data_IF_625483213089
#
_entry.id   IF_625483213089
#
_cell.length_a   1.000
_cell.length_b   1.000
_cell.length_c   1.000
_cell.angle_alpha   90.00
_cell.angle_beta   90.00
_cell.angle_gamma   90.00
#
_symmetry.space_group_name_H-M   'P 1'
#
loop_
_entity.id
_entity.type
_entity.pdbx_description
1 polymer ?
#
# COMPACT_ATOMS: atom_id res chain seq x y z
N UNK A 1 28.74 34.26 -43.62
CA UNK A 1 27.32 34.17 -43.68
C UNK A 1 26.46 34.77 -44.00
N UNK A 2 25.26 34.50 -44.76
CA UNK A 2 24.33 35.57 -45.16
C UNK A 2 23.57 36.11 -44.04
N UNK A 3 23.62 37.57 -44.34
CA UNK A 3 22.45 38.28 -43.34
C UNK A 3 21.22 37.50 -43.27
N UNK A 4 20.55 36.79 -43.74
CA UNK A 4 19.28 35.72 -43.36
C UNK A 4 19.88 34.83 -42.04
N UNK A 5 21.04 34.57 -42.31
CA UNK A 5 21.32 33.45 -40.84
C UNK A 5 21.76 34.50 -39.60
N UNK A 6 22.37 35.49 -39.51
CA UNK A 6 22.47 36.16 -38.36
C UNK A 6 21.14 36.57 -38.18
N UNK A 7 20.34 37.49 -38.90
CA UNK A 7 18.71 37.22 -38.50
C UNK A 7 17.90 35.96 -37.91
N UNK A 8 18.05 35.00 -38.22
CA UNK A 8 17.78 34.43 -37.57
C UNK A 8 18.07 33.56 -36.37
N UNK A 9 19.69 33.59 -36.29
CA UNK A 9 20.36 33.28 -34.95
C UNK A 9 19.61 34.40 -34.00
N UNK A 10 19.72 35.64 -34.27
CA UNK A 10 19.47 36.84 -33.28
C UNK A 10 18.07 36.57 -33.20
N UNK A 11 16.93 36.14 -34.11
CA UNK A 11 15.82 35.91 -33.57
C UNK A 11 15.80 34.48 -32.23
N UNK A 12 16.63 33.25 -32.74
CA UNK A 12 16.60 31.98 -31.73
C UNK A 12 16.77 33.09 -30.77
N UNK A 13 18.20 33.14 -30.51
CA UNK A 13 18.53 33.90 -29.24
C UNK A 13 17.50 34.34 -28.27
N UNK A 14 16.62 35.57 -28.69
CA UNK A 14 15.84 36.25 -28.49
C UNK A 14 14.47 35.08 -28.18
N UNK A 15 14.37 34.70 -28.87
CA UNK A 15 13.13 33.49 -28.58
C UNK A 15 13.57 32.46 -27.29
N UNK A 16 14.45 32.26 -27.32
CA UNK A 16 15.26 31.62 -26.27
C UNK A 16 15.03 31.64 -25.34
N UNK A 17 15.99 33.30 -24.86
CA UNK A 17 15.88 33.99 -24.00
C UNK A 17 14.46 34.22 -23.29
N UNK A 18 13.35 34.85 -23.87
CA UNK A 18 11.79 34.78 -23.87
C UNK A 18 11.54 33.28 -22.84
N UNK A 19 11.70 32.55 -23.58
CA UNK A 19 11.27 31.35 -22.98
C UNK A 19 12.37 30.81 -21.90
N UNK A 20 13.09 31.36 -21.48
CA UNK A 20 13.79 30.92 -20.34
C UNK A 20 13.44 31.93 -19.18
N UNK A 21 12.80 33.44 -19.64
CA UNK A 21 12.45 34.12 -18.62
C UNK A 21 10.82 33.53 -18.50
N UNK A 22 10.31 33.17 -19.02
CA UNK A 22 9.15 32.58 -18.98
C UNK A 22 9.28 31.01 -17.79
N UNK A 23 9.96 30.55 -18.19
CA UNK A 23 10.36 29.51 -17.69
C UNK A 23 10.40 29.28 -16.23
N UNK A 24 11.47 30.30 -15.96
CA UNK A 24 12.03 31.00 -14.19
C UNK A 24 10.63 31.41 -13.25
N UNK A 25 10.07 32.59 -14.59
CA UNK A 25 8.81 32.96 -13.70
C UNK A 25 7.50 31.49 -13.32
N UNK A 26 7.63 30.69 -14.22
CA UNK A 26 6.88 29.54 -14.11
C UNK A 26 7.51 28.47 -12.86
N UNK A 27 8.80 28.48 -13.19
CA UNK A 27 9.33 27.75 -11.64
C UNK A 27 9.22 28.32 -10.29
N UNK A 28 8.89 29.72 -9.88
CA UNK A 28 9.11 30.71 -9.13
C UNK A 28 7.50 30.93 -8.33
N UNK A 29 6.76 30.60 -9.45
CA UNK A 29 4.98 30.34 -9.03
C UNK A 29 4.68 29.09 -8.71
N UNK A 30 5.33 27.57 -9.34
CA UNK A 30 5.29 26.27 -9.32
C UNK A 30 6.78 25.52 -9.00
N UNK A 31 6.56 25.98 -7.83
CA UNK A 31 8.77 25.35 -7.61
C UNK A 31 7.90 23.56 -7.22
N UNK A 32 8.97 22.99 -8.15
CA UNK A 32 8.76 21.37 -8.68
C UNK A 32 9.21 20.60 -7.48
N UNK A 33 9.70 21.23 -6.71
CA UNK A 33 10.26 19.67 -5.54
C UNK A 33 9.36 20.13 -4.16
N UNK A 34 8.24 19.08 -4.22
CA UNK A 34 7.18 19.04 -3.81
C UNK A 34 7.51 17.96 -2.71
N UNK A 35 7.15 17.98 -1.09
CA UNK A 35 6.35 18.73 -1.34
C UNK A 35 7.18 19.94 -0.38
N UNK A 36 6.60 21.67 -0.59
CA UNK A 36 6.91 22.81 -0.23
C UNK A 36 5.65 23.85 0.39
N UNK A 37 6.32 24.87 0.44
CA UNK A 37 5.33 26.12 0.96
C UNK A 37 3.74 26.25 0.05
N UNK A 38 4.06 26.25 -0.93
CA UNK A 38 3.08 26.51 -1.88
C UNK A 38 2.31 25.42 -2.64
N UNK A 39 3.22 24.10 -2.46
CA UNK A 39 2.56 22.71 -3.00
C UNK A 39 2.75 21.85 -1.81
N UNK A 40 1.37 21.99 -0.65
CA UNK A 40 1.74 21.13 -0.04
C UNK A 40 0.77 19.74 0.57
N UNK A 41 -0.65 19.98 -0.43
CA UNK A 41 -1.73 19.41 -0.10
C UNK A 41 -1.79 18.52 -1.23
N UNK A 42 -2.31 17.26 -0.86
CA UNK A 42 -2.65 16.35 -2.38
C UNK A 42 -3.55 15.56 -1.72
N UNK A 43 -4.76 15.36 -3.05
CA UNK A 43 -5.84 14.19 -2.90
C UNK A 43 -4.98 12.86 -2.92
N UNK A 44 -5.52 12.10 -2.22
CA UNK A 44 -5.01 10.59 -2.18
C UNK A 44 -6.14 10.03 -2.98
N UNK A 45 -5.96 9.84 -4.26
CA UNK A 45 -6.52 8.66 -4.89
C UNK A 45 -7.18 7.44 -4.27
N UNK A 46 -7.89 6.54 -5.21
CA UNK A 46 -7.77 4.73 -4.49
C UNK A 46 -8.92 4.92 -3.60
N UNK A 47 -8.84 5.83 -2.43
CA UNK A 47 -10.21 5.38 -1.58
C UNK A 47 -11.01 6.94 -1.32
N UNK A 48 -12.20 7.07 -1.12
CA UNK A 48 -13.01 7.66 -0.80
C UNK A 48 -13.84 7.58 0.62
N UNK A 49 -14.49 8.49 1.31
CA UNK A 49 -15.26 8.48 1.91
C UNK A 49 -16.68 8.81 1.15
N UNK A 50 -18.00 7.47 2.21
CA UNK A 50 -19.41 7.94 1.54
C UNK A 50 -19.63 9.36 2.57
N UNK A 51 -20.70 9.60 2.51
CA UNK A 51 -21.20 11.03 3.05
C UNK A 51 -22.47 10.91 3.62
N UNK A 52 -22.70 9.74 4.66
CA UNK A 52 -23.72 9.24 4.62
C UNK A 52 -23.97 10.12 6.03
N UNK A 53 -22.67 10.69 6.58
CA UNK A 53 -22.72 11.45 7.96
C UNK A 53 -23.25 12.75 7.73
N UNK A 54 -23.62 12.95 6.60
CA UNK A 54 -24.38 14.22 5.99
C UNK A 54 -23.57 15.65 5.73
N UNK A 55 -22.75 15.20 5.40
CA UNK A 55 -21.00 15.84 4.36
C UNK A 55 -21.69 16.83 3.54
N UNK A 56 -21.65 18.32 3.69
CA UNK A 56 -21.71 19.42 2.43
C UNK A 56 -20.74 19.87 1.95
N UNK A 57 -20.71 20.41 0.00
CA UNK A 57 -19.78 20.56 -0.67
C UNK A 57 -19.52 22.06 0.42
N UNK A 58 -18.34 21.62 -0.09
CA UNK A 58 -17.11 22.55 0.62
C UNK A 58 -16.46 22.01 2.25
N UNK A 59 -17.27 21.32 2.81
CA UNK A 59 -16.66 20.42 4.28
C UNK A 59 -15.07 20.42 3.60
N UNK A 60 -14.22 20.81 4.93
CA UNK A 60 -13.13 20.03 5.06
C UNK A 60 -12.64 19.89 6.30
N UNK A 61 -12.76 18.53 6.89
CA UNK A 61 -13.11 18.29 8.65
C UNK A 61 -11.65 16.99 8.12
N UNK A 62 -10.90 17.68 9.56
CA UNK A 62 -9.80 16.54 10.19
C UNK A 62 -10.48 15.10 10.33
N UNK A 63 -9.45 14.13 10.05
CA UNK A 63 -9.39 12.74 9.81
C UNK A 63 -8.66 12.12 10.74
N UNK A 64 -7.17 12.51 10.55
CA UNK A 64 -6.17 11.54 11.69
C UNK A 64 -4.98 12.19 11.26
N UNK A 65 -3.92 11.87 12.23
CA UNK A 65 -2.70 13.26 11.86
C UNK A 65 -1.80 12.05 12.65
N UNK A 66 -0.44 12.20 11.76
CA UNK A 66 0.92 11.73 12.09
C UNK A 66 1.71 12.59 12.42
N UNK A 67 3.13 12.14 12.60
CA UNK A 67 4.35 13.15 13.03
C UNK A 67 4.45 14.29 11.82
N UNK A 68 3.89 13.65 10.24
CA UNK A 68 4.64 14.67 8.91
C UNK A 68 3.28 14.65 7.80
N UNK A 69 2.12 13.95 8.17
CA UNK A 69 0.79 14.50 7.72
C UNK A 69 -0.49 14.55 8.18
N UNK A 70 -1.53 15.45 7.61
CA UNK A 70 -2.64 15.13 8.38
C UNK A 70 -3.69 14.89 7.30
N UNK A 71 -4.39 14.35 7.29
CA UNK A 71 -5.54 13.73 6.79
C UNK A 71 -6.54 14.74 7.27
N UNK A 72 -7.61 14.98 5.74
CA UNK A 72 -8.91 15.99 6.00
C UNK A 72 -9.48 14.80 5.07
N UNK A 73 -11.16 15.12 5.42
CA UNK A 73 -12.25 14.87 4.33
C UNK A 73 -12.14 15.88 3.42
N UNK A 74 -12.48 15.91 2.54
CA UNK A 74 -13.05 17.37 1.57
C UNK A 74 -14.02 16.94 0.81
N UNK A 75 -15.36 17.75 0.71
CA UNK A 75 -16.44 17.30 -0.36
C UNK A 75 -16.48 18.22 -1.25
N UNK A 76 -15.47 18.11 -2.57
CA UNK A 76 -15.26 18.99 -3.35
C UNK A 76 -16.39 19.61 -4.80
N UNK A 77 -17.28 18.22 -4.65
CA UNK A 77 -18.45 18.32 -6.03
C UNK A 77 -19.58 17.95 -5.85
N UNK A 78 -20.06 16.38 -4.87
CA UNK A 78 -21.26 16.54 -4.64
C UNK A 78 -21.17 15.83 -3.43
N UNK A 79 -21.99 15.81 -2.87
CA UNK A 79 -22.60 15.53 -0.94
C UNK A 79 -22.69 13.68 -1.20
N UNK A 80 -21.79 13.18 -2.08
CA UNK A 80 -22.25 11.55 -2.26
C UNK A 80 -21.17 10.91 -1.55
N UNK A 81 -20.36 11.26 -2.00
CA UNK A 81 -18.63 10.85 -1.88
C UNK A 81 -17.82 12.17 -1.47
N UNK A 82 -16.29 11.60 -0.64
CA UNK A 82 -15.76 12.95 -0.41
C UNK A 82 -14.30 11.97 -0.66
N UNK A 83 -13.40 12.62 -1.21
CA UNK A 83 -11.79 12.56 -1.16
C UNK A 83 -10.72 13.13 -0.07
N UNK A 84 -10.09 12.54 0.03
CA UNK A 84 -9.09 12.61 0.98
C UNK A 84 -8.35 13.29 0.84
N UNK A 85 -7.45 14.20 1.37
CA UNK A 85 -6.77 15.33 1.51
C UNK A 85 -5.73 15.24 2.59
N UNK A 86 -3.88 14.83 1.95
CA UNK A 86 -3.54 15.32 2.93
C UNK A 86 -2.36 16.11 2.79
N UNK A 87 -2.86 16.90 3.91
CA UNK A 87 -1.37 18.14 4.22
C UNK A 87 -0.18 17.54 4.77
N UNK A 88 1.02 17.37 4.02
CA UNK A 88 2.11 17.39 4.22
C UNK A 88 2.99 18.39 4.93
N UNK A 89 3.68 18.11 6.12
CA UNK A 89 4.63 18.61 6.43
C UNK A 89 6.13 18.79 5.29
N UNK A 90 6.41 20.12 5.25
CA UNK A 90 7.65 20.30 4.96
C UNK A 90 8.92 19.96 5.15
N UNK A 91 8.68 18.96 6.60
CA UNK A 91 9.55 18.89 7.41
C UNK A 91 10.36 17.47 6.97
N UNK A 92 9.29 16.94 6.34
CA UNK A 92 9.40 15.46 5.72
C UNK A 92 10.93 15.12 4.88
N UNK A 93 11.04 16.18 4.05
CA UNK A 93 12.27 16.18 3.04
C UNK A 93 13.99 16.13 4.28
N UNK A 94 13.13 16.01 5.25
CA UNK A 94 14.49 15.54 6.51
C UNK A 94 14.71 14.45 7.16
N UNK A 95 13.75 13.72 6.11
CA UNK A 95 13.95 11.89 6.72
C UNK A 95 14.56 11.54 5.27
N UNK A 96 15.26 10.39 5.69
CA UNK A 96 15.83 9.59 4.73
C UNK A 96 14.94 8.76 3.81
N UNK A 97 14.20 8.46 4.18
CA UNK A 97 12.69 8.16 3.27
C UNK A 97 11.41 8.39 4.34
N UNK A 98 9.94 8.63 3.43
CA UNK A 98 8.98 8.58 3.62
C UNK A 98 7.88 7.76 3.41
N UNK A 99 6.98 7.01 4.43
CA UNK A 99 5.73 6.18 4.81
C UNK A 99 4.73 7.38 4.40
N UNK A 100 4.70 7.26 3.23
CA UNK A 100 3.49 8.32 2.99
C UNK A 100 1.83 7.79 2.97
N UNK A 101 1.38 8.12 3.65
CA UNK A 101 -0.03 8.08 4.44
C UNK A 101 -0.74 7.32 2.98
N UNK A 102 -0.55 7.68 1.61
CA UNK A 102 -1.18 6.74 0.10
C UNK A 102 -0.88 5.35 0.53
N UNK A 103 0.48 5.01 0.61
CA UNK A 103 0.87 3.65 0.28
C UNK A 103 0.73 2.95 1.46
N UNK A 104 1.00 3.49 2.54
CA UNK A 104 0.66 2.74 4.17
C UNK A 104 -1.19 2.68 3.90
N UNK A 105 -2.20 3.23 3.61
CA UNK A 105 -3.61 3.21 3.46
C UNK A 105 -4.24 1.89 2.96
N UNK A 106 -2.85 2.13 1.25
CA UNK A 106 -3.16 0.88 0.30
C UNK A 106 -2.89 -0.48 0.75
N UNK A 107 -1.36 -0.67 1.60
CA UNK A 107 -1.14 -2.00 2.41
C UNK A 107 -2.14 -1.90 3.08
N UNK A 108 -2.42 -1.38 3.85
CA UNK A 108 -3.53 -1.55 4.85
C UNK A 108 -5.17 -1.86 4.71
N UNK A 109 -5.44 -1.77 3.53
CA UNK A 109 -7.10 -1.61 2.58
C UNK A 109 -6.38 -3.77 2.24
N UNK A 110 -5.49 -3.61 1.29
CA UNK A 110 -4.98 -4.76 0.61
C UNK A 110 -4.97 -5.84 1.98
N UNK A 111 -4.47 -5.74 2.92
CA UNK A 111 -4.41 -6.42 4.06
C UNK A 111 -5.70 -6.77 4.58
N UNK A 112 -6.16 -5.67 4.89
CA UNK A 112 -7.84 -5.52 5.67
C UNK A 112 -8.42 -6.54 4.81
N UNK A 113 -8.72 -6.42 3.63
CA UNK A 113 -9.27 -7.03 2.22
C UNK A 113 -8.49 -8.51 1.69
N UNK A 114 -7.82 -9.17 2.42
CA UNK A 114 -7.14 -10.58 2.22
C UNK A 114 -6.39 -10.30 1.35
N UNK A 115 -5.89 -9.35 0.54
CA UNK A 115 -5.38 -9.05 -0.35
C UNK A 115 -6.62 -9.34 -2.32
N UNK A 116 -8.13 -9.62 -1.74
CA UNK A 116 -9.02 -9.49 -2.54
C UNK A 116 -9.45 -8.04 -3.65
N UNK A 117 -9.00 -7.30 -2.53
CA UNK A 117 -9.31 -5.83 -3.04
C UNK A 117 -8.15 -5.04 -2.91
N UNK A 118 -7.50 -5.03 -3.78
CA UNK A 118 -6.32 -3.92 -4.17
C UNK A 118 -6.67 -2.84 -4.83
N UNK A 119 -6.00 -1.32 -4.13
CA UNK A 119 -6.33 -0.26 -5.10
C UNK A 119 -4.79 0.47 -4.57
N UNK A 120 -4.52 1.13 -6.09
CA UNK A 120 -3.78 2.06 -6.33
C UNK A 120 -3.41 3.52 -5.73
N UNK A 121 -3.24 3.37 -4.71
CA UNK A 121 -2.95 5.09 -4.18
C UNK A 121 -1.99 5.82 -4.40
N UNK A 122 -2.64 6.85 -5.11
CA UNK A 122 -1.68 8.22 -6.07
C UNK A 122 -2.09 9.58 -5.05
N UNK A 123 -0.49 10.25 -4.90
CA UNK A 123 -0.86 11.96 -4.37
C UNK A 123 -1.17 12.51 -5.75
N UNK A 124 -2.10 13.23 -5.59
CA UNK A 124 -2.35 14.24 -7.09
C UNK A 124 -2.41 15.53 -5.91
N UNK A 125 -1.27 15.76 -6.11
CA UNK A 125 -0.42 17.40 -5.48
C UNK A 125 -1.24 18.46 -6.15
N UNK A 126 -1.92 19.52 -5.04
CA UNK A 126 -2.43 20.86 -5.45
C UNK A 126 -1.54 22.07 -4.77
N UNK A 127 -1.04 22.61 -5.79
CA UNK A 127 -0.01 24.41 -5.54
C UNK A 127 -1.43 25.49 -5.24
N UNK A 128 -1.30 25.98 -4.78
CA UNK A 128 -2.05 27.07 -3.10
C UNK A 128 -3.37 26.26 -3.29
N UNK A 129 -3.48 25.42 -2.48
CA UNK A 129 -4.85 24.50 -2.30
C UNK A 129 -6.20 25.25 -1.25
N UNK A 130 -7.21 25.41 -2.18
CA UNK A 130 -8.71 26.23 -1.78
C UNK A 130 -9.57 24.68 -1.41
N UNK A 131 -9.74 24.60 -0.59
CA UNK A 131 -10.63 23.51 -0.26
C UNK A 131 -12.50 24.37 -0.37
N UNK A 132 -12.46 26.01 -0.63
CA UNK A 132 -13.73 26.54 -0.98
C UNK A 132 -13.92 26.81 -2.67
N UNK A 133 -12.72 26.32 -3.47
CA UNK A 133 -12.63 26.28 -4.80
C UNK A 133 -13.33 24.90 -5.02
N UNK A 134 -13.99 24.64 -6.42
CA UNK A 134 -13.98 23.19 -7.06
C UNK A 134 -12.93 22.83 -7.48
N UNK A 135 -12.90 20.99 -7.50
CA UNK A 135 -11.73 20.38 -8.20
C UNK A 135 -11.13 21.06 -9.55
N UNK A 136 -11.96 21.76 -10.35
CA UNK A 136 -11.39 22.03 -11.42
C UNK A 136 -10.72 23.50 -11.59
N UNK A 137 -11.37 24.21 -10.66
CA UNK A 137 -10.56 25.68 -10.02
C UNK A 137 -9.12 25.32 -9.31
N UNK A 138 -9.32 23.94 -8.77
CA UNK A 138 -7.85 23.87 -8.33
C UNK A 138 -6.52 23.78 -8.90
N UNK A 139 -5.32 24.47 -8.36
CA UNK A 139 -4.07 24.27 -9.58
C UNK A 139 -3.45 22.90 -9.37
N UNK A 140 -3.43 21.96 -10.11
CA UNK A 140 -2.94 20.52 -9.77
C UNK A 140 -1.07 20.62 -10.63
N UNK A 141 -0.41 19.98 -9.97
CA UNK A 141 0.56 19.69 -10.21
C UNK A 141 0.74 19.31 -12.01
N UNK A 142 1.17 19.69 -13.11
CA UNK A 142 1.17 19.66 -14.54
C UNK A 142 1.14 17.97 -15.22
N UNK A 143 1.78 17.37 -14.27
CA UNK A 143 2.08 15.55 -14.46
C UNK A 143 0.55 15.29 -14.55
N UNK A 144 -0.28 16.01 -13.06
CA UNK A 144 -1.85 14.90 -12.73
C UNK A 144 -2.54 15.37 -14.03
N UNK A 145 -2.81 14.40 -14.82
CA UNK A 145 -3.92 14.52 -15.67
C UNK A 145 -5.13 13.96 -15.30
N UNK A 146 -6.05 15.23 -14.88
CA UNK A 146 -7.35 15.29 -14.04
C UNK A 146 -8.84 14.98 -15.10
N UNK A 147 -9.09 13.84 -15.16
CA UNK A 147 -10.12 13.42 -16.20
C UNK A 147 -11.22 13.10 -15.24
N UNK A 148 -12.13 12.39 -15.67
CA UNK A 148 -13.19 11.44 -15.16
C UNK A 148 -13.24 10.08 -14.38
N UNK A 149 -13.15 9.98 -13.37
CA UNK A 149 -12.16 8.83 -12.46
C UNK A 149 -11.11 8.46 -12.02
N UNK A 150 -10.28 10.08 -11.96
CA UNK A 150 -8.82 10.11 -11.82
C UNK A 150 -8.75 10.20 -10.27
N UNK A 151 -10.31 10.50 -9.52
CA UNK A 151 -10.15 10.29 -8.04
C UNK A 151 -10.98 9.09 -7.46
N UNK A 152 -11.17 8.43 -8.42
CA UNK A 152 -11.77 7.16 -7.83
C UNK A 152 -11.33 5.87 -7.30
N UNK A 153 -11.93 5.01 -6.77
CA UNK A 153 -11.44 4.36 -5.11
C UNK A 153 -12.55 3.46 -4.92
N UNK A 154 -12.10 2.68 -3.73
CA UNK A 154 -13.29 2.20 -3.00
C UNK A 154 -13.84 2.93 -2.42
N UNK A 155 -14.98 3.09 -2.26
CA UNK A 155 -15.77 4.14 -1.09
C UNK A 155 -15.47 3.25 0.40
N UNK A 156 -15.93 4.12 1.58
CA UNK A 156 -15.42 3.32 2.74
C UNK A 156 -16.38 4.30 3.62
N UNK A 157 -16.87 3.99 4.72
CA UNK A 157 -17.09 4.92 5.96
C UNK A 157 -16.24 5.44 6.67
N UNK A 158 -16.64 6.27 7.10
CA UNK A 158 -15.80 7.08 8.38
C UNK A 158 -15.19 6.49 9.35
N UNK A 159 -16.34 5.62 9.73
CA UNK A 159 -16.00 4.40 10.89
C UNK A 159 -14.99 3.39 10.63
N UNK A 160 -14.55 3.32 9.49
CA UNK A 160 -13.98 2.13 8.63
C UNK A 160 -12.15 2.76 8.45
N UNK A 161 -11.99 3.76 9.30
CA UNK A 161 -10.76 4.39 9.44
C UNK A 161 -10.07 4.16 11.15
N UNK A 162 -11.48 3.84 12.12
CA UNK A 162 -10.98 3.46 13.60
C UNK A 162 -10.79 2.00 13.44
N UNK A 163 -11.67 0.77 12.34
CA UNK A 163 -11.08 -0.54 12.30
C UNK A 163 -9.38 -0.69 11.61
N UNK A 164 -9.33 0.45 10.98
CA UNK A 164 -7.81 0.08 10.52
C UNK A 164 -6.59 0.66 10.77
N UNK A 165 -7.48 1.47 11.72
CA UNK A 165 -6.00 2.77 12.63
C UNK A 165 -4.81 1.07 13.44
N UNK A 166 -5.33 0.34 13.88
CA UNK A 166 -4.09 -0.38 14.32
C UNK A 166 -2.58 -0.65 13.31
N UNK A 167 -3.73 -0.87 12.02
CA UNK A 167 -2.86 -1.36 10.93
C UNK A 167 -1.80 -0.19 11.12
N UNK A 168 -2.72 0.77 10.81
CA UNK A 168 -1.97 1.71 10.08
C UNK A 168 -0.52 2.21 11.32
N UNK A 169 -1.47 2.48 12.26
CA UNK A 169 -0.42 2.78 13.06
C UNK A 169 0.84 1.87 13.25
N UNK A 170 0.70 0.74 13.05
CA UNK A 170 1.70 -0.83 13.16
C UNK A 170 3.28 -0.30 12.02
N UNK A 171 2.42 -0.10 10.86
CA UNK A 171 3.24 0.54 9.33
C UNK A 171 3.95 1.51 9.71
N UNK A 172 3.47 2.55 10.07
CA UNK A 172 4.18 3.76 10.58
C UNK A 172 5.23 3.21 11.58
N UNK A 173 4.74 3.33 12.71
CA UNK A 173 5.69 3.23 13.51
C UNK A 173 6.85 1.42 13.35
N UNK A 174 6.66 0.77 13.04
CA UNK A 174 7.73 -0.27 12.73
C UNK A 174 8.12 -1.11 11.22
N UNK A 175 9.23 -0.19 11.31
CA UNK A 175 9.78 -0.75 9.93
C UNK A 175 10.01 -1.81 9.43
N UNK A 176 9.98 -3.40 10.58
CA UNK A 176 10.16 -4.42 10.21
C UNK A 176 8.63 -4.94 9.72
N UNK A 177 7.42 -4.86 9.95
CA UNK A 177 6.33 -4.61 9.57
C UNK A 177 5.67 -3.96 8.60
N UNK A 178 6.33 -2.99 8.28
CA UNK A 178 6.05 -1.95 7.23
C UNK A 178 7.20 -3.16 5.57
N UNK A 179 8.54 -2.95 6.21
CA UNK A 179 9.01 -3.82 5.17
C UNK A 179 8.49 -4.81 4.66
N UNK A 180 8.14 -5.68 5.65
CA UNK A 180 7.82 -7.21 5.49
C UNK A 180 6.47 -6.77 4.40
N UNK A 181 5.16 -6.55 4.97
CA UNK A 181 4.11 -6.41 4.34
C UNK A 181 4.02 -5.70 2.80
N UNK A 182 5.30 -4.71 2.37
CA UNK A 182 5.22 -3.93 1.03
C UNK A 182 5.99 -4.81 0.82
N UNK A 183 6.59 -6.05 0.87
CA UNK A 183 7.71 -7.35 -0.02
C UNK A 183 6.02 -8.03 -0.04
N UNK A 184 5.79 -8.31 0.97
CA UNK A 184 4.60 -9.47 0.55
C UNK A 184 3.48 -8.89 -0.07
N UNK A 185 2.82 -7.52 -0.05
CA UNK A 185 2.51 -6.99 -1.74
C UNK A 185 2.65 -7.11 -2.65
N UNK A 186 3.81 -6.80 -3.23
CA UNK A 186 4.81 -7.05 -3.90
C UNK A 186 4.28 -8.56 -4.80
N UNK A 187 4.68 -9.72 -3.47
CA UNK A 187 4.76 -11.34 -3.81
C UNK A 187 2.91 -11.32 -4.34
N UNK A 188 1.94 -10.96 -4.07
CA UNK A 188 0.43 -11.32 -4.04
C UNK A 188 0.34 -10.24 -5.96
N UNK A 189 0.70 -9.07 -5.86
CA UNK A 189 1.02 -8.93 -7.26
C UNK A 189 1.69 -9.10 -8.46
N UNK A 190 2.83 -10.02 -8.09
CA UNK A 190 2.85 -10.95 -9.07
C UNK A 190 2.21 -11.88 -9.25
N UNK A 191 1.86 -12.83 -8.22
CA UNK A 191 1.04 -14.06 -8.58
C UNK A 191 0.18 -13.73 -7.23
N UNK A 192 -1.14 -13.85 -7.82
CA UNK A 192 -2.15 -13.78 -6.72
C UNK A 192 -3.03 -14.96 -6.76
N UNK A 193 -3.63 -15.52 -5.77
CA UNK A 193 -4.54 -16.26 -5.43
C UNK A 193 -5.09 -15.86 -4.25
N UNK A 194 -6.38 -16.70 -3.91
CA UNK A 194 -7.40 -16.62 -2.92
C UNK A 194 -6.98 -16.92 -1.51
N UNK A 195 -6.30 -15.84 0.00
CA UNK A 195 -5.51 -16.72 0.58
C UNK A 195 -7.01 -17.33 1.48
N UNK A 196 -8.11 -16.68 1.55
CA UNK A 196 -9.28 -17.41 2.30
C UNK A 196 -9.11 -18.68 1.80
N UNK A 197 -9.44 -18.81 0.26
CA UNK A 197 -9.53 -20.06 -0.50
C UNK A 197 -8.05 -21.20 -0.33
N UNK A 198 -6.97 -20.42 -0.07
CA UNK A 198 -6.00 -21.30 0.70
C UNK A 198 -5.58 -22.40 2.00
N UNK A 199 -6.03 -21.16 2.96
CA UNK A 199 -5.52 -20.69 4.48
C UNK A 199 -7.14 -21.43 5.10
N UNK A 200 -8.14 -21.92 4.55
CA UNK A 200 -9.17 -22.88 5.46
C UNK A 200 -8.94 -24.00 5.20
N UNK A 201 -9.60 -24.49 6.04
CA UNK A 201 -9.79 -26.19 6.45
C UNK A 201 -10.93 -26.40 5.43
N UNK A 202 -10.45 -27.65 4.77
CA UNK A 202 -10.67 -28.62 3.37
C UNK A 202 -12.54 -28.51 2.39
N UNK A 203 -13.41 -28.25 3.83
CA UNK A 203 -14.68 -28.16 3.41
C UNK A 203 -15.23 -27.55 3.01
N UNK A 204 -14.63 -26.26 3.28
CA UNK A 204 -15.89 -24.84 2.82
C UNK A 204 -14.76 -24.21 1.49
N UNK A 205 -14.57 -24.63 0.18
CA UNK A 205 -14.34 -23.63 -0.78
C UNK A 205 -14.50 -24.82 -1.72
N UNK A 206 -15.17 -23.90 -3.30
CA UNK A 206 -14.77 -23.50 -4.47
C UNK A 206 -15.29 -22.42 -4.64
N UNK A 207 -14.89 -21.17 -4.65
CA UNK A 207 -14.83 -19.89 -6.06
C UNK A 207 -14.76 -20.42 -7.15
N UNK A 208 -15.91 -20.27 -8.16
CA UNK A 208 -15.23 -20.73 -9.47
C UNK A 208 -14.34 -19.57 -9.76
N UNK A 209 -13.24 -19.98 -10.76
CA UNK A 209 -12.25 -19.70 -11.51
C UNK A 209 -11.02 -19.37 -10.49
N UNK A 210 -9.84 -20.39 -10.10
CA UNK A 210 -8.93 -20.02 -9.51
C UNK A 210 -7.75 -20.68 -9.93
N UNK A 211 -7.92 -21.30 -11.11
CA UNK A 211 -6.68 -22.29 -11.85
C UNK A 211 -6.62 -21.23 -13.48
N UNK A 212 -4.89 -20.98 -13.74
CA UNK A 212 -4.65 -20.48 -14.57
C UNK A 212 -4.97 -21.51 -15.90
N UNK A 213 -5.38 -20.71 -17.04
CA UNK A 213 -5.55 -21.90 -18.62
C UNK A 213 -4.33 -21.96 -19.31
N UNK A 214 -4.55 -22.88 -19.59
CA UNK A 214 -3.03 -23.23 -20.30
C UNK A 214 -2.22 -22.48 -20.91
N UNK A 215 -2.94 -21.76 -21.55
CA UNK A 215 -2.09 -20.06 -22.22
C UNK A 215 -1.78 -19.33 -21.46
N UNK A 216 -2.04 -19.26 -19.97
CA UNK A 216 -1.11 -18.22 -18.96
C UNK A 216 -0.18 -19.00 -18.22
N UNK A 217 -0.51 -20.19 -18.30
CA UNK A 217 1.18 -20.43 -17.62
C UNK A 217 2.54 -19.92 -17.99
N UNK A 218 2.66 -20.14 -19.34
CA UNK A 218 4.23 -19.46 -19.75
C UNK A 218 4.32 -18.18 -18.86
N UNK A 219 3.36 -16.99 -18.93
CA UNK A 219 3.48 -16.06 -18.09
C UNK A 219 4.04 -16.13 -16.80
N UNK A 220 2.92 -16.63 -16.35
CA UNK A 220 3.12 -17.01 -14.54
C UNK A 220 4.36 -17.65 -14.01
N UNK A 221 5.05 -18.13 -14.80
CA UNK A 221 6.27 -18.68 -14.38
C UNK A 221 7.40 -17.54 -13.79
N UNK A 222 7.92 -16.73 -14.19
CA UNK A 222 8.52 -15.58 -13.84
C UNK A 222 7.87 -15.06 -12.70
N UNK A 223 6.30 -14.59 -13.11
CA UNK A 223 5.57 -14.22 -12.19
C UNK A 223 5.26 -15.27 -10.64
N UNK A 224 5.72 -16.09 -10.74
CA UNK A 224 5.42 -17.05 -9.46
C UNK A 224 6.98 -17.30 -8.90
N UNK A 225 8.09 -17.41 -9.50
CA UNK A 225 9.68 -17.70 -9.06
C UNK A 225 9.73 -15.89 -8.23
N UNK A 226 9.25 -14.82 -8.65
CA UNK A 226 9.37 -13.65 -8.35
C UNK A 226 8.48 -13.36 -6.66
N UNK A 227 7.10 -14.31 -7.07
CA UNK A 227 6.46 -14.02 -5.63
C UNK A 227 7.21 -15.25 -4.34
N UNK A 228 7.69 -16.34 -4.99
CA UNK A 228 8.33 -17.11 -3.70
C UNK A 228 9.70 -16.41 -3.25
N UNK A 229 10.65 -15.65 -4.22
CA UNK A 229 11.50 -14.54 -3.69
C UNK A 229 11.22 -13.64 -2.99
N UNK A 230 9.92 -12.89 -3.39
CA UNK A 230 9.14 -12.00 -2.16
C UNK A 230 8.80 -12.79 -0.89
N UNK A 231 8.05 -13.88 -0.93
CA UNK A 231 7.78 -14.45 0.13
C UNK A 231 8.61 -14.54 1.28
N UNK A 232 9.95 -15.32 0.56
CA UNK A 232 10.89 -15.40 1.63
C UNK A 232 11.66 -14.36 1.87
N UNK A 233 12.11 -12.92 1.38
CA UNK A 233 12.49 -11.86 1.62
C UNK A 233 11.18 -11.52 3.23
N UNK A 234 9.69 -11.57 2.67
CA UNK A 234 9.00 -10.90 3.57
C UNK A 234 9.39 -11.51 4.68
N UNK A 235 9.35 -12.73 5.30
CA UNK A 235 9.70 -13.44 6.26
C UNK A 235 11.03 -13.59 6.90
N UNK A 236 12.12 -13.11 5.90
CA UNK A 236 13.64 -12.34 6.30
C UNK A 236 13.19 -11.04 6.90
N UNK A 237 12.67 -10.40 6.37
CA UNK A 237 12.35 -9.35 7.40
C UNK A 237 11.69 -9.16 8.31
N UNK A 238 10.55 -9.86 8.74
CA UNK A 238 10.43 -10.05 10.27
C UNK A 238 11.31 -11.00 11.33
N UNK A 239 11.78 -12.69 10.51
CA UNK A 239 12.78 -13.06 11.55
C UNK A 239 14.03 -13.30 11.24
N UNK A 240 14.72 -12.69 10.29
CA UNK A 240 16.16 -12.52 9.35
C UNK A 240 16.45 -14.11 8.68
N UNK A 241 17.72 -14.50 9.17
CA UNK A 241 18.28 -15.55 8.15
C UNK A 241 18.08 -16.76 9.33
N UNK A 242 17.59 -18.24 9.08
CA UNK A 242 17.52 -19.25 9.69
C UNK A 242 19.25 -19.36 10.67
N UNK A 243 20.13 -19.33 9.30
CA UNK A 243 21.50 -19.55 9.71
C UNK A 243 22.10 -20.93 9.22
N UNK A 244 22.86 -21.83 9.85
CA UNK A 244 23.38 -23.10 9.38
C UNK A 244 22.57 -24.36 10.18
N UNK A 245 21.99 -25.32 9.83
CA UNK A 245 20.82 -25.79 10.15
C UNK A 245 21.85 -26.95 10.97
N UNK A 246 23.28 -27.03 10.83
CA UNK A 246 23.92 -28.30 11.61
C UNK A 246 24.53 -27.10 12.77
N UNK A 247 24.29 -25.91 12.96
CA UNK A 247 24.89 -25.49 14.16
C UNK A 247 23.63 -25.19 15.25
N UNK A 248 23.76 -26.24 15.88
CA UNK A 248 22.75 -26.21 17.04
C UNK A 248 22.57 -25.10 17.82
N UNK A 249 23.58 -24.15 18.41
CA UNK A 249 23.50 -23.05 18.81
C UNK A 249 22.91 -21.77 18.28
N UNK A 250 23.17 -21.93 16.75
CA UNK A 250 22.49 -20.93 16.10
C UNK A 250 20.87 -21.67 15.80
N UNK A 251 20.87 -22.78 15.67
CA UNK A 251 18.89 -22.90 15.64
C UNK A 251 18.88 -22.67 17.35
N UNK A 252 19.00 -23.00 18.31
CA UNK A 252 18.31 -22.64 19.10
C UNK A 252 18.03 -20.78 19.17
N UNK A 253 19.10 -20.24 19.05
CA UNK A 253 18.83 -18.79 19.05
C UNK A 253 18.02 -17.92 17.61
N UNK A 254 17.61 -18.96 16.68
CA UNK A 254 16.51 -19.19 15.72
C UNK A 254 15.08 -19.27 16.60
N UNK A 255 15.17 -19.84 16.93
CA UNK A 255 13.65 -20.55 17.70
C UNK A 255 13.59 -19.14 18.86
N UNK A 256 14.61 -19.23 19.78
CA UNK A 256 14.14 -18.07 20.55
C UNK A 256 14.18 -16.25 19.82
N UNK A 257 14.74 -16.36 18.54
CA UNK A 257 14.19 -14.94 18.19
C UNK A 257 12.82 -15.13 17.80
N UNK A 258 12.53 -16.33 17.38
CA UNK A 258 11.19 -16.33 17.08
C UNK A 258 10.20 -16.12 17.67
N UNK A 259 9.73 -17.41 18.81
CA UNK A 259 8.60 -17.28 19.89
C UNK A 259 9.08 -15.54 20.58
N UNK A 260 10.32 -14.82 20.17
CA UNK A 260 10.31 -13.69 20.97
C UNK A 260 9.79 -12.39 20.21
N UNK A 261 9.50 -12.87 18.53
CA UNK A 261 9.33 -11.68 17.58
C UNK A 261 7.85 -12.10 17.20
N UNK A 262 7.14 -13.31 16.91
CA UNK A 262 5.62 -13.60 16.13
C UNK A 262 4.84 -14.75 17.49
N UNK A 263 3.51 -14.62 17.63
CA UNK A 263 2.52 -15.61 17.99
C UNK A 263 2.32 -17.28 17.29
N UNK A 264 3.50 -17.41 16.84
CA UNK A 264 3.21 -18.86 16.10
C UNK A 264 4.60 -19.93 16.22
N UNK A 265 4.05 -21.01 16.83
CA UNK A 265 4.59 -21.82 17.45
C UNK A 265 5.90 -22.28 16.27
N UNK A 266 7.27 -22.50 16.59
CA UNK A 266 8.15 -23.08 15.64
C UNK A 266 8.06 -24.60 15.18
N UNK A 267 7.58 -25.34 16.61
CA UNK A 267 7.42 -26.80 16.36
C UNK A 267 6.28 -27.43 16.22
N UNK A 268 5.46 -26.37 15.99
CA UNK A 268 3.46 -26.58 15.31
C UNK A 268 4.43 -27.03 13.91
N UNK A 269 3.02 -27.71 13.36
CA UNK A 269 2.76 -28.41 11.79
C UNK A 269 2.31 -27.07 10.96
N UNK A 270 3.31 -27.64 9.78
CA UNK A 270 2.46 -26.04 8.80
C UNK A 270 1.29 -27.21 7.94
N UNK A 271 0.29 -26.69 8.13
CA UNK A 271 -0.31 -27.55 7.61
C UNK A 271 -0.48 -28.16 5.97
N UNK A 272 0.12 -26.83 5.27
CA UNK A 272 -0.12 -27.21 3.78
C UNK A 272 0.97 -28.05 3.62
N UNK A 273 2.06 -28.18 4.56
CA UNK A 273 3.35 -29.30 3.70
C UNK A 273 3.04 -30.57 4.41
N UNK A 274 2.97 -29.92 5.85
CA UNK A 274 2.76 -31.28 6.96
C UNK A 274 4.14 -32.10 7.49
N UNK A 275 5.06 -30.41 7.73
CA UNK A 275 5.95 -30.23 8.51
C UNK A 275 6.15 -29.16 9.79
N UNK A 276 7.09 -29.24 10.41
CA UNK A 276 6.85 -28.11 11.65
C UNK A 276 7.07 -26.28 10.46
N UNK A 277 7.12 -25.75 11.25
CA UNK A 277 6.92 -23.80 10.90
C UNK A 277 8.13 -23.86 10.43
N UNK A 278 9.26 -24.46 11.39
CA UNK A 278 10.65 -24.24 11.81
C UNK A 278 11.79 -25.08 10.41
N UNK A 279 11.25 -26.03 10.06
CA UNK A 279 11.71 -27.05 9.05
C UNK A 279 11.29 -26.50 7.63
N UNK A 280 9.96 -26.04 7.29
CA UNK A 280 9.62 -25.43 6.48
C UNK A 280 10.05 -23.88 6.45
N UNK A 281 10.53 -23.11 7.10
CA UNK A 281 11.44 -21.61 7.49
C UNK A 281 12.69 -22.14 6.76
N UNK A 282 13.61 -23.31 6.72
CA UNK A 282 14.70 -23.90 6.32
C UNK A 282 14.37 -23.75 4.79
N UNK A 283 13.53 -24.53 4.48
CA UNK A 283 13.02 -24.86 3.27
C UNK A 283 12.77 -23.66 2.12
N UNK A 284 12.20 -22.87 2.99
CA UNK A 284 11.77 -21.92 2.28
C UNK A 284 12.98 -20.87 1.32
N UNK A 285 13.97 -20.91 2.45
CA UNK A 285 15.52 -20.57 1.97
C UNK A 285 16.17 -21.43 0.89
N UNK A 286 15.84 -22.30 0.98
CA UNK A 286 16.43 -23.39 -0.32
C UNK A 286 15.65 -22.95 -1.53
N UNK A 287 14.33 -22.72 -1.39
CA UNK A 287 13.33 -22.43 -2.15
C UNK A 287 13.85 -21.41 -3.18
N UNK A 288 14.09 -20.37 -1.96
CA UNK A 288 14.14 -19.13 -2.93
C UNK A 288 15.68 -18.74 -3.56
N UNK A 289 16.75 -19.59 -3.08
CA UNK A 289 17.73 -20.05 -4.04
C UNK A 289 17.73 -20.69 -5.35
N UNK A 290 16.66 -21.81 -5.53
CA UNK A 290 16.57 -22.51 -6.59
C UNK A 290 15.55 -21.46 -7.75
N UNK A 291 14.55 -20.70 -7.23
CA UNK A 291 13.83 -19.95 -7.37
C UNK A 291 14.67 -18.49 -8.34
N UNK A 292 15.75 -17.61 -7.38
CA UNK A 292 16.38 -17.05 -7.81
C UNK A 292 17.53 -17.39 -8.86
N UNK A 293 17.44 -18.78 -9.29
CA UNK A 293 18.68 -18.96 -10.52
C UNK A 293 17.69 -20.06 -11.23
N UNK A 294 16.05 -19.26 -11.55
CA UNK A 294 15.49 -20.03 -12.12
C UNK A 294 14.86 -21.67 -12.08
N UNK A 295 13.72 -22.00 -11.96
CA UNK A 295 12.87 -23.01 -11.93
C UNK A 295 13.27 -24.03 -13.17
N UNK A 296 13.48 -23.99 -14.43
CA UNK A 296 13.62 -24.41 -15.55
C UNK A 296 13.37 -25.42 -16.14
N UNK A 297 13.12 -26.32 -15.18
CA UNK A 297 12.35 -28.00 -15.72
C UNK A 297 11.65 -28.20 -14.78
N UNK A 298 11.27 -27.30 -13.84
CA UNK A 298 9.90 -27.89 -12.93
C UNK A 298 8.26 -27.70 -13.56
N UNK A 299 7.84 -28.72 -13.46
CA UNK A 299 6.20 -28.55 -14.08
C UNK A 299 5.65 -27.60 -13.73
N UNK A 300 4.63 -26.67 -14.19
CA UNK A 300 3.76 -25.69 -13.65
C UNK A 300 3.25 -25.67 -12.25
N UNK A 301 2.50 -27.13 -12.48
CA UNK A 301 1.67 -27.11 -11.46
C UNK A 301 2.41 -27.42 -9.97
N UNK A 302 3.97 -28.14 -9.97
CA UNK A 302 4.53 -28.09 -8.73
C UNK A 302 5.06 -26.75 -8.38
N UNK A 303 5.33 -26.08 -9.40
CA UNK A 303 6.35 -24.26 -9.15
C UNK A 303 5.11 -23.72 -8.65
N UNK A 304 4.13 -23.60 -8.90
CA UNK A 304 2.60 -23.42 -8.65
C UNK A 304 2.46 -23.22 -7.20
N UNK A 305 2.12 -24.97 -6.92
CA UNK A 305 1.79 -25.34 -5.79
C UNK A 305 2.99 -24.89 -4.36
N UNK A 306 4.71 -24.74 -4.63
CA UNK A 306 5.45 -24.34 -3.76
C UNK A 306 5.47 -23.06 -3.73
N UNK A 307 4.97 -21.97 -4.94
CA UNK A 307 4.80 -20.95 -4.50
C UNK A 307 3.43 -20.21 -3.33
N UNK A 308 2.59 -20.70 -3.74
CA UNK A 308 1.33 -20.65 -3.13
C UNK A 308 1.55 -21.52 -1.64
N UNK A 309 2.17 -22.55 -1.31
CA UNK A 309 3.23 -23.21 0.27
C UNK A 309 4.11 -21.62 0.66
N UNK A 310 4.55 -21.18 -0.19
CA UNK A 310 5.80 -19.94 0.75
C UNK A 310 4.65 -19.02 0.68
N UNK A 311 3.59 -18.32 -0.21
CA UNK A 311 2.84 -17.23 0.00
C UNK A 311 2.23 -17.02 1.48
N UNK A 312 1.23 -18.74 1.45
CA UNK A 312 0.86 -18.70 2.90
C UNK A 312 1.71 -18.67 4.12
N UNK A 313 2.64 -19.24 4.09
CA UNK A 313 3.51 -19.42 4.89
C UNK A 313 3.93 -17.65 5.36
N UNK A 314 4.69 -16.92 4.26
CA UNK A 314 4.51 -15.58 4.25
C UNK A 314 3.88 -15.01 5.33
N UNK A 315 2.68 -15.42 4.71
CA UNK A 315 1.04 -14.37 5.14
C UNK A 315 0.69 -14.62 6.79
N UNK A 316 1.00 -15.99 7.16
CA UNK A 316 0.95 -16.68 8.19
C UNK A 316 2.01 -16.19 9.69
N UNK A 317 3.06 -15.75 9.12
CA UNK A 317 4.37 -15.16 9.67
C UNK A 317 3.38 -13.66 9.80
N UNK A 318 3.41 -12.98 9.16
CA UNK A 318 3.16 -11.70 9.18
C UNK A 318 2.33 -11.38 9.94
N UNK A 319 0.76 -11.78 9.78
CA UNK A 319 0.00 -12.38 10.66
C UNK A 319 -0.07 -12.24 12.20
N UNK A 320 0.71 -13.46 12.53
CA UNK A 320 1.57 -13.54 13.95
C UNK A 320 2.26 -12.27 14.26
N UNK A 321 2.94 -11.49 13.24
CA UNK A 321 3.86 -10.47 14.00
C UNK A 321 2.74 -9.64 14.17
N UNK A 322 1.87 -9.05 13.36
CA UNK A 322 0.63 -8.45 13.79
C UNK A 322 0.00 -8.50 15.02
N UNK A 323 -0.51 -9.64 14.92
CA UNK A 323 -0.69 -10.44 16.31
C UNK A 323 -0.62 -10.04 17.58
N UNK A 324 1.00 -10.34 17.43
CA UNK A 324 1.86 -9.89 18.56
C UNK A 324 2.09 -8.36 19.16
N UNK A 325 2.54 -7.28 18.14
CA UNK A 325 2.57 -5.75 17.77
C UNK A 325 1.57 -5.14 17.66
N UNK A 326 0.39 -5.08 17.52
CA UNK A 326 -0.22 -4.46 16.97
C UNK A 326 -1.27 -4.06 18.56
N UNK A 327 -1.41 -2.41 18.01
CA UNK A 327 -2.45 -1.83 19.62
C UNK A 327 -3.73 -2.22 19.75
N UNK A 328 -4.22 -1.97 21.16
CA UNK A 328 -5.62 -1.92 20.40
C UNK A 328 -6.81 -0.92 19.64
N UNK A 329 -7.70 -1.12 19.42
CA UNK A 329 -8.35 0.66 18.64
C UNK A 329 -8.34 1.14 18.95
N UNK A 330 -8.73 1.67 20.41
CA UNK A 330 -8.38 2.71 20.72
C UNK A 330 -7.41 3.21 21.47
N UNK A 331 -6.14 2.66 21.56
CA UNK A 331 -4.81 3.07 21.55
C UNK A 331 -3.91 3.39 20.14
N UNK A 332 -4.21 2.74 19.13
CA UNK A 332 -3.93 3.28 18.06
C UNK A 332 -4.82 4.43 17.70
N UNK A 333 -6.60 4.49 17.97
CA UNK A 333 -6.96 5.84 17.43
C UNK A 333 -6.29 6.94 17.96
N UNK A 334 -5.97 6.83 19.46
CA UNK A 334 -4.88 8.21 20.06
C UNK A 334 -3.84 8.37 19.29
N UNK A 335 -3.10 7.32 19.07
CA UNK A 335 -1.32 7.77 18.32
C UNK A 335 -1.97 8.24 16.89
N UNK A 336 -2.93 7.94 16.26
CA UNK A 336 -3.36 8.59 15.09
C UNK A 336 -4.16 9.52 14.92
N UNK A 337 -4.17 10.11 16.51
CA UNK A 337 -5.13 11.75 16.62
C UNK A 337 -6.26 11.79 15.58
N UNK A 338 -6.75 9.79 15.77
CA UNK A 338 -8.54 10.06 15.05
C UNK A 338 -9.42 10.90 15.12
N UNK A 339 -10.05 11.41 14.51
CA UNK A 339 -11.32 12.06 14.71
C UNK A 339 -12.43 11.32 15.54
N UNK A 340 -12.51 11.25 16.53
CA UNK A 340 -13.93 10.18 17.09
C UNK A 340 -14.99 10.94 17.03
N UNK A 341 -15.19 12.37 17.17
CA UNK A 341 -16.40 13.16 17.14
C UNK A 341 -16.87 12.66 16.36
N UNK A 342 -16.24 12.49 14.83
CA UNK A 342 -16.38 12.69 13.59
C UNK A 342 -17.05 10.97 12.97
N UNK A 343 -16.22 9.95 13.39
CA UNK A 343 -16.47 8.85 13.18
C UNK A 343 -17.50 8.32 13.72
N UNK A 344 -17.83 8.62 15.18
CA UNK A 344 -19.08 8.44 16.08
C UNK A 344 -20.56 8.84 15.64
N UNK A 345 -20.77 9.77 14.72
CA UNK A 345 -21.76 10.59 13.79
C UNK A 345 -21.76 9.56 12.56
N UNK A 346 -21.08 8.29 12.18
CA UNK A 346 -21.40 7.58 11.03
C UNK A 346 -22.73 7.05 11.54
N UNK A 347 -24.14 6.58 10.78
CA UNK A 347 -24.89 5.95 10.53
C UNK A 347 -24.45 4.61 10.86
N UNK A 348 -24.73 3.81 12.17
CA UNK A 348 -24.55 2.43 12.40
C UNK A 348 -25.44 1.17 10.97
N UNK A 349 -26.64 1.79 10.38
CA UNK A 349 -27.21 1.17 9.82
C UNK A 349 -26.15 1.22 7.98
N UNK A 350 -26.11 -0.23 7.55
CA UNK A 350 -25.15 -0.06 6.34
C UNK A 350 -26.65 -0.27 5.26
N UNK A 351 -27.41 0.55 4.98
CA UNK A 351 -28.18 0.36 3.65
C UNK A 351 -27.58 0.87 2.72
N UNK A 352 -26.94 -0.17 1.68
CA UNK A 352 -27.14 0.28 0.30
C UNK A 352 -28.54 0.47 -0.13
N UNK A 353 -28.90 1.43 -0.36
CA UNK A 353 -30.23 2.09 -1.60
C UNK A 353 -30.62 1.33 -2.23
N UNK A 354 -30.67 -0.19 -2.12
CA UNK A 354 -31.20 -1.02 -2.89
C UNK A 354 -31.37 -1.99 -2.56
N UNK A 355 -32.72 -2.47 -1.51
CA UNK A 355 -33.10 -3.52 -1.71
C UNK A 355 -34.56 -2.96 -0.90
N UNK A 356 -35.90 -2.69 -1.45
CA UNK A 356 -36.69 -2.16 -1.39
C UNK A 356 -37.13 -2.00 -2.96
N UNK A 357 -37.35 -2.65 -3.90
CA UNK A 357 -38.34 -3.05 -4.93
C UNK A 357 -39.11 -4.45 -5.15
#
# INVERSE_FOLDING_TARGET
MSEANEKLHKAIEEYVQVMNEKREELLKRYPPDIPNKECHHAIISGIKTDNSTGFKVNDYTPLMKTKYEELFIWTHSKDKNSSIVSEVSTDIKNNNYWKNMGYVMSLALAYYYDFEHTSDMKYHWIYYFDHLKSIEENEFQRDDHIGEGTFNGSIQKVSFFKEIAPLIELLLRDDRFYTSLSIFSNSVECHWFCFICELSKSDYKKHPSHEPQLWEEAELIPKMEAALVQSCRAVEAILGKPGKKEDKAKVIRAKERWRALINLEPDDIYFKKGITNFDYYYELFELRNESAHSFGELPFSISRKLTIEAQCFSYMVIMAYLEKHMLSVEDASKELCLNLDLINRDPEDFSTVKTND
#
